data_IF_036329860093
#
_entry.id   IF_036329860093
#
_cell.length_a   1.000
_cell.length_b   1.000
_cell.length_c   1.000
_cell.angle_alpha   90.00
_cell.angle_beta   90.00
_cell.angle_gamma   90.00
#
_symmetry.space_group_name_H-M   'P 1'
#
loop_
_entity.id
_entity.type
_entity.pdbx_description
1 polymer ?
#
# COMPACT_ATOMS: atom_id res chain seq x y z
N UNK A 1 -26.16 -65.13 37.00
CA UNK A 1 -25.99 -64.81 36.05
C UNK A 1 -25.43 -63.16 36.61
N UNK A 2 -24.04 -63.07 35.69
CA UNK A 2 -22.71 -62.36 35.66
C UNK A 2 -23.31 -61.11 34.39
N UNK A 3 -23.48 -59.91 35.13
CA UNK A 3 -23.56 -58.99 34.15
C UNK A 3 -22.47 -58.19 33.75
N UNK A 4 -21.97 -58.25 32.13
CA UNK A 4 -20.63 -57.47 31.63
C UNK A 4 -20.84 -56.02 31.69
N UNK A 5 -20.70 -55.16 32.21
CA UNK A 5 -20.82 -53.60 32.08
C UNK A 5 -19.83 -53.58 30.96
N UNK A 6 -20.06 -52.94 29.67
CA UNK A 6 -19.40 -52.29 28.41
C UNK A 6 -18.87 -50.94 28.75
N UNK A 7 -18.07 -50.82 29.09
CA UNK A 7 -17.38 -49.00 29.12
C UNK A 7 -16.90 -48.61 27.85
N UNK A 8 -18.08 -47.46 27.38
CA UNK A 8 -17.62 -46.79 26.14
C UNK A 8 -16.67 -45.99 26.55
N UNK A 9 -15.17 -46.03 26.02
CA UNK A 9 -14.34 -44.74 26.04
C UNK A 9 -14.60 -44.09 24.97
N UNK A 10 -14.82 -42.70 25.49
CA UNK A 10 -15.38 -41.64 24.52
C UNK A 10 -13.74 -40.90 24.25
N UNK A 11 -12.76 -41.33 22.78
CA UNK A 11 -11.75 -40.43 23.03
C UNK A 11 -12.05 -39.33 22.40
N UNK A 12 -11.36 -38.51 22.80
CA UNK A 12 -11.05 -36.58 23.08
C UNK A 12 -10.07 -36.94 21.81
N UNK A 13 -9.94 -36.43 20.69
CA UNK A 13 -8.66 -35.93 19.82
C UNK A 13 -8.26 -34.89 20.19
N UNK A 14 -7.46 -34.48 20.53
CA UNK A 14 -6.73 -33.01 20.86
C UNK A 14 -6.71 -32.34 19.50
N UNK A 15 -8.04 -31.03 19.69
CA UNK A 15 -7.98 -29.88 18.61
C UNK A 15 -6.63 -29.56 18.72
N UNK A 16 -5.78 -29.49 17.27
CA UNK A 16 -5.01 -28.59 17.06
C UNK A 16 -4.85 -27.18 16.97
N UNK A 17 -4.42 -26.84 18.17
CA UNK A 17 -4.15 -24.93 18.17
C UNK A 17 -3.44 -24.52 16.97
N UNK A 18 -3.97 -24.04 15.90
CA UNK A 18 -3.12 -23.34 14.54
C UNK A 18 -2.36 -22.31 15.23
N UNK A 19 -1.44 -22.21 15.90
CA UNK A 19 -0.14 -21.33 16.24
C UNK A 19 -0.06 -20.44 14.71
N UNK A 20 -1.07 -19.12 14.57
CA UNK A 20 -0.80 -17.81 14.02
C UNK A 20 0.28 -17.59 13.94
N UNK A 21 1.70 -17.77 13.42
CA UNK A 21 2.92 -17.36 13.38
C UNK A 21 2.54 -15.89 13.04
N UNK A 22 3.53 -15.48 14.38
CA UNK A 22 3.70 -14.15 14.91
C UNK A 22 4.65 -13.69 13.60
N UNK A 23 4.29 -12.72 13.07
CA UNK A 23 4.82 -12.01 11.61
C UNK A 23 5.90 -11.18 12.12
N UNK A 24 7.38 -11.64 11.76
CA UNK A 24 8.59 -11.38 11.91
C UNK A 24 8.58 -9.74 12.12
N UNK A 25 9.06 -9.46 12.85
CA UNK A 25 9.55 -7.77 13.36
C UNK A 25 9.67 -6.90 12.11
N UNK A 26 10.48 -7.63 10.93
CA UNK A 26 10.71 -6.95 10.15
C UNK A 26 10.04 -7.00 9.05
N UNK A 27 9.05 -7.98 8.86
CA UNK A 27 7.59 -7.88 7.90
C UNK A 27 7.22 -6.45 8.64
N UNK A 28 6.36 -6.88 10.00
CA UNK A 28 5.57 -5.90 10.84
C UNK A 28 6.24 -4.32 10.08
N UNK A 29 7.80 -3.82 10.12
CA UNK A 29 8.07 -3.11 10.31
C UNK A 29 7.71 -2.42 8.44
N UNK A 30 7.74 -2.82 7.47
CA UNK A 30 7.93 -2.87 6.40
C UNK A 30 6.53 -2.70 5.62
N UNK A 31 5.54 -3.66 6.49
CA UNK A 31 4.03 -3.41 6.21
C UNK A 31 3.69 -2.12 7.06
N UNK A 32 4.45 -1.61 7.83
CA UNK A 32 3.90 -0.01 8.76
C UNK A 32 4.87 1.09 7.54
N UNK A 33 5.62 0.63 7.12
CA UNK A 33 6.35 1.44 5.96
C UNK A 33 5.46 1.83 5.14
N UNK A 34 5.50 0.79 4.13
CA UNK A 34 4.22 1.19 2.81
C UNK A 34 2.67 1.27 3.19
N UNK A 35 2.46 0.96 3.91
CA UNK A 35 0.69 1.05 4.63
C UNK A 35 1.15 2.74 5.28
N UNK A 36 2.23 3.42 5.67
CA UNK A 36 1.99 4.48 6.06
C UNK A 36 1.99 6.08 4.96
N UNK A 37 2.87 5.39 3.46
CA UNK A 37 2.91 6.51 2.66
C UNK A 37 1.44 6.84 1.95
N UNK A 38 0.29 6.43 1.10
CA UNK A 38 -0.76 6.53 0.98
C UNK A 38 -1.70 7.10 1.89
N UNK A 39 -1.69 6.90 3.31
CA UNK A 39 -2.22 7.40 4.13
C UNK A 39 -1.89 8.53 4.55
N UNK A 40 -0.17 8.70 4.69
CA UNK A 40 0.31 10.62 4.73
C UNK A 40 -0.08 11.04 3.55
N UNK A 41 -0.30 10.92 2.53
CA UNK A 41 -0.39 11.74 1.21
C UNK A 41 -2.50 12.27 1.05
N UNK A 42 -3.18 10.94 2.02
CA UNK A 42 -3.91 11.30 2.08
C UNK A 42 -4.53 12.77 3.06
N UNK A 43 -3.83 12.63 3.83
CA UNK A 43 -3.54 13.22 4.92
C UNK A 43 -2.45 14.98 4.63
N UNK A 44 -2.32 14.87 3.53
CA UNK A 44 -1.20 16.04 2.91
C UNK A 44 0.11 16.29 4.12
N UNK A 45 0.45 14.92 4.33
CA UNK A 45 1.37 14.97 5.56
C UNK A 45 2.36 14.55 4.64
N UNK A 46 2.73 15.48 3.24
CA UNK A 46 3.96 14.66 2.38
C UNK A 46 5.24 15.07 3.05
N UNK A 47 5.54 15.54 3.71
CA UNK A 47 7.03 15.19 4.80
C UNK A 47 7.29 13.64 5.42
N UNK A 48 6.02 13.32 5.97
CA UNK A 48 6.10 11.77 6.41
C UNK A 48 6.28 10.56 5.19
N UNK A 49 5.43 11.30 4.40
CA UNK A 49 5.43 10.43 2.79
C UNK A 49 7.16 10.24 1.82
N UNK A 50 7.77 11.40 2.46
CA UNK A 50 8.79 11.34 1.46
C UNK A 50 9.73 10.67 2.44
N UNK A 51 9.68 10.90 3.64
CA UNK A 51 10.61 10.09 4.62
C UNK A 51 10.91 9.06 4.42
N UNK A 52 9.38 7.76 3.86
CA UNK A 52 9.26 6.36 3.68
C UNK A 52 10.53 6.01 2.15
N UNK A 53 10.93 6.82 1.49
CA UNK A 53 11.65 6.48 0.07
C UNK A 53 13.05 6.87 0.72
N UNK A 54 13.70 6.08 -0.16
CA UNK A 54 15.23 6.11 -0.34
C UNK A 54 15.66 7.51 -1.19
N UNK A 55 17.09 8.23 -0.93
CA UNK A 55 17.51 9.00 -1.74
C UNK A 55 16.90 9.51 -3.41
N UNK A 56 16.85 8.29 -4.17
CA UNK A 56 16.50 8.17 -5.20
C UNK A 56 15.47 7.27 -5.23
N UNK A 57 14.21 7.21 -5.83
CA UNK A 57 12.99 5.96 -6.31
C UNK A 57 12.77 6.38 -7.61
N UNK A 58 12.23 5.19 -7.98
CA UNK A 58 11.88 4.33 -9.27
C UNK A 58 10.52 4.59 -9.12
N UNK A 59 9.43 5.54 -9.90
CA UNK A 59 8.13 5.36 -9.95
C UNK A 59 7.55 5.04 -10.91
N UNK A 60 6.62 4.02 -10.89
CA UNK A 60 6.25 3.68 -12.56
C UNK A 60 4.40 3.77 -11.90
N UNK A 61 4.21 4.74 -12.88
CA UNK A 61 2.51 4.56 -12.81
C UNK A 61 2.47 4.45 -14.30
N UNK A 62 2.72 3.83 -15.24
CA UNK A 62 2.39 3.34 -16.24
C UNK A 62 1.16 3.36 -16.96
N UNK A 63 0.56 2.54 -15.98
CA UNK A 63 -0.55 1.86 -16.10
C UNK A 63 -1.58 2.50 -16.34
N UNK A 64 -1.35 3.43 -15.33
CA UNK A 64 -2.53 4.82 -15.17
C UNK A 64 -2.42 5.96 -16.17
N UNK A 65 -1.09 6.31 -16.58
CA UNK A 65 -0.83 7.79 -16.63
C UNK A 65 0.18 7.46 -18.78
N UNK A 66 0.13 6.22 -19.04
CA UNK A 66 1.21 5.68 -19.90
C UNK A 66 2.45 6.18 -19.71
N UNK A 67 3.40 6.23 -20.84
CA UNK A 67 4.97 6.87 -20.33
C UNK A 67 5.83 5.46 -19.98
N UNK A 68 6.91 5.92 -19.21
CA UNK A 68 7.89 5.07 -18.72
C UNK A 68 8.17 5.62 -17.27
N UNK A 69 8.56 4.39 -16.73
CA UNK A 69 9.06 4.61 -15.39
C UNK A 69 10.26 5.73 -15.46
N UNK A 70 9.78 6.68 -14.21
CA UNK A 70 10.25 7.29 -13.97
C UNK A 70 11.68 7.43 -12.16
N UNK A 71 13.11 8.00 -12.47
CA UNK A 71 13.59 7.99 -11.12
C UNK A 71 14.13 9.17 -11.33
N UNK A 72 13.74 9.55 -10.13
CA UNK A 72 13.42 11.56 -8.79
C UNK A 72 14.24 11.13 -7.73
N UNK A 73 14.14 12.21 -7.21
CA UNK A 73 14.06 12.28 -5.76
C UNK A 73 13.12 12.32 -5.31
N UNK A 74 12.67 11.95 -3.82
CA UNK A 74 11.80 12.17 -3.11
C UNK A 74 10.78 13.48 -2.88
N UNK A 75 11.49 14.12 -2.78
CA UNK A 75 11.42 16.03 -3.11
C UNK A 75 10.61 16.03 -4.47
N UNK A 76 10.83 15.45 -5.75
CA UNK A 76 10.75 16.09 -6.72
C UNK A 76 9.21 14.83 -7.18
N UNK A 77 9.22 13.86 -6.31
CA UNK A 77 7.90 12.63 -6.19
C UNK A 77 6.50 13.43 -5.67
N UNK A 78 7.29 14.56 -4.20
CA UNK A 78 6.46 14.92 -3.45
C UNK A 78 5.49 16.26 -4.17
N UNK A 79 6.75 16.85 -5.17
CA UNK A 79 6.23 18.44 -5.90
C UNK A 79 5.32 17.95 -6.93
N UNK A 80 5.50 16.47 -7.25
CA UNK A 80 4.50 15.72 -8.33
C UNK A 80 2.84 15.74 -7.71
N UNK A 81 3.17 15.24 -6.89
CA UNK A 81 1.58 14.62 -5.90
C UNK A 81 1.17 15.91 -5.01
N UNK A 82 1.51 17.15 -5.16
CA UNK A 82 1.32 18.35 -4.60
C UNK A 82 1.00 18.80 -5.89
N UNK A 83 1.31 18.77 -6.66
CA UNK A 83 0.55 18.92 -7.92
C UNK A 83 -1.29 18.46 -8.46
N UNK A 84 -1.51 17.55 -7.71
CA UNK A 84 -2.52 16.91 -7.60
C UNK A 84 -2.88 16.23 -6.99
N UNK A 85 -2.86 16.17 -5.82
CA UNK A 85 -3.54 15.77 -4.91
C UNK A 85 -4.77 16.39 -4.28
N UNK A 86 -4.39 17.88 -3.52
CA UNK A 86 -4.63 18.92 -3.05
C UNK A 86 -5.77 19.30 -4.17
N UNK A 87 -5.90 18.80 -5.24
CA UNK A 87 -7.12 19.76 -6.30
C UNK A 87 -8.50 18.86 -5.90
N UNK A 88 -8.16 17.76 -5.13
CA UNK A 88 -9.39 17.14 -4.88
C UNK A 88 -9.83 17.71 -3.26
N UNK A 89 -11.19 17.56 -3.33
CA UNK A 89 -11.50 17.63 -1.97
C UNK A 89 -11.51 17.11 -1.18
N UNK A 90 -11.24 15.45 -1.43
CA UNK A 90 -11.10 14.15 -0.39
C UNK A 90 -10.06 13.01 -1.15
N UNK A 91 -9.12 12.72 -0.41
CA UNK A 91 -8.68 11.11 -1.36
C UNK A 91 -9.06 10.24 -0.04
N UNK A 92 -8.82 8.75 -0.48
CA UNK A 92 -8.38 7.99 0.62
C UNK A 92 -8.05 7.09 -0.53
N UNK A 93 -7.00 5.94 -0.01
CA UNK A 93 -6.30 4.84 -0.77
C UNK A 93 -6.53 3.98 0.49
N UNK A 94 -7.44 3.14 0.31
CA UNK A 94 -7.88 1.78 0.85
C UNK A 94 -6.81 0.43 0.32
N UNK A 95 -5.81 0.02 1.33
CA UNK A 95 -5.06 -0.58 0.93
C UNK A 95 -5.58 -1.99 1.92
N UNK A 96 -5.37 -3.65 1.26
CA UNK A 96 -5.65 -4.58 1.72
C UNK A 96 -4.75 -5.65 1.17
N UNK A 97 -4.84 -6.91 1.79
CA UNK A 97 -3.73 -8.46 1.18
C UNK A 97 -2.61 -7.58 1.09
N UNK A 98 -1.73 -7.16 2.33
CA UNK A 98 -0.30 -6.51 2.32
C UNK A 98 0.24 -7.72 2.47
N UNK A 99 1.06 -8.34 1.45
CA UNK A 99 2.05 -9.15 1.63
C UNK A 99 3.68 -8.55 1.66
N UNK A 100 4.51 -9.02 2.36
CA UNK A 100 5.90 -9.11 2.49
C UNK A 100 6.71 -9.76 2.89
N UNK A 101 7.88 -9.57 1.63
CA UNK A 101 8.73 -10.80 1.42
C UNK A 101 10.19 -10.43 1.95
N UNK A 102 11.04 -10.79 2.71
CA UNK A 102 12.04 -10.10 3.43
C UNK A 102 13.10 -11.18 2.75
N UNK A 103 14.55 -10.64 2.00
CA UNK A 103 15.50 -11.51 1.67
C UNK A 103 16.98 -10.55 2.56
N UNK A 104 17.54 -10.88 3.65
CA UNK A 104 18.67 -9.51 4.52
C UNK A 104 18.18 -8.15 4.21
N UNK A 105 18.86 -7.58 3.59
CA UNK A 105 18.66 -6.02 3.91
C UNK A 105 17.46 -5.41 2.42
N UNK A 106 16.90 -6.43 1.64
CA UNK A 106 16.00 -6.32 0.91
C UNK A 106 14.73 -6.38 0.72
N UNK A 107 13.47 -6.30 0.52
CA UNK A 107 12.12 -6.74 0.60
C UNK A 107 11.55 -6.20 -0.48
N UNK A 108 10.39 -7.03 -0.81
CA UNK A 108 9.33 -6.78 -1.29
C UNK A 108 8.30 -6.83 -0.35
N UNK A 109 7.29 -5.74 -1.09
CA UNK A 109 5.51 -5.33 -0.36
C UNK A 109 4.68 -5.55 -1.57
N UNK A 110 4.05 -6.11 -1.71
CA UNK A 110 2.73 -6.19 -2.34
C UNK A 110 1.27 -5.29 -1.77
N UNK A 111 0.40 -4.71 -2.12
CA UNK A 111 -0.74 -4.32 -1.68
C UNK A 111 -2.07 -4.41 -2.91
N UNK A 112 -3.25 -4.67 -2.80
CA UNK A 112 -4.21 -4.07 -3.64
C UNK A 112 -4.47 -3.13 -2.53
N UNK A 113 -4.82 -1.84 -3.85
CA UNK A 113 -5.56 -0.91 -3.57
C UNK A 113 -6.65 -0.22 -4.16
N UNK A 114 -7.65 0.41 -3.32
CA UNK A 114 -8.27 1.12 -3.84
C UNK A 114 -8.24 2.82 -3.46
N UNK A 115 -8.07 3.44 -4.74
CA UNK A 115 -7.88 4.45 -4.66
C UNK A 115 -9.09 5.71 -5.12
N UNK A 116 -9.60 6.42 -3.68
CA UNK A 116 -10.81 7.38 -4.01
C UNK A 116 -10.45 8.55 -4.09
N UNK A 117 -11.16 9.11 -5.04
CA UNK A 117 -10.68 10.79 -5.50
C UNK A 117 -11.89 11.69 -5.75
N UNK A 118 -12.15 12.35 -5.14
CA UNK A 118 -13.32 13.52 -4.43
C UNK A 118 -13.72 14.69 -5.27
N UNK A 119 -14.23 15.22 -6.47
CA UNK A 119 -14.79 16.59 -6.36
C UNK A 119 -16.38 16.73 -6.57
N UNK A 120 -16.60 17.27 -5.22
CA UNK A 120 -18.24 17.37 -4.71
C UNK A 120 -18.90 16.08 -4.62
N UNK A 121 -19.47 15.53 -5.49
CA UNK A 121 -20.34 14.78 -5.59
C UNK A 121 -19.35 13.14 -6.41
N UNK A 122 -19.03 13.67 -7.14
CA UNK A 122 -18.04 12.78 -7.89
C UNK A 122 -16.88 12.05 -7.64
N UNK A 123 -16.84 10.76 -8.33
CA UNK A 123 -15.72 10.49 -7.68
C UNK A 123 -14.96 9.51 -8.92
N UNK A 124 -13.29 9.76 -8.44
CA UNK A 124 -12.65 8.73 -9.78
C UNK A 124 -11.70 7.72 -8.81
N UNK A 125 -12.15 6.66 -9.13
CA UNK A 125 -11.34 5.06 -8.57
C UNK A 125 -10.50 4.58 -9.32
N UNK A 126 -9.52 4.62 -9.42
CA UNK A 126 -8.27 3.63 -9.97
C UNK A 126 -8.26 2.87 -8.89
N UNK A 127 -8.08 1.23 -9.25
CA UNK A 127 -8.13 0.36 -8.90
C UNK A 127 -7.16 -0.83 -8.77
N UNK A 128 -6.19 -1.36 -8.08
CA UNK A 128 -5.43 -2.17 -8.94
C UNK A 128 -4.61 -2.99 -7.39
N UNK A 129 -3.01 -3.11 -7.98
CA UNK A 129 -2.05 -3.64 -7.15
C UNK A 129 -0.65 -2.05 -7.24
N UNK A 130 -0.28 -2.13 -5.65
CA UNK A 130 1.16 -1.36 -5.27
C UNK A 130 2.06 -2.15 -5.20
N UNK A 131 3.17 -2.49 -5.84
CA UNK A 131 4.57 -3.22 -5.73
C UNK A 131 5.74 -2.30 -5.24
N UNK A 132 6.24 -2.51 -4.13
CA UNK A 132 7.38 -1.47 -3.53
C UNK A 132 8.38 -2.99 -3.40
N UNK A 133 9.70 -2.10 -4.04
CA UNK A 133 10.97 -2.71 -3.71
C UNK A 133 11.62 -1.94 -2.53
N UNK A 134 12.03 -2.94 -1.29
CA UNK A 134 12.57 -1.81 -0.15
C UNK A 134 13.96 -2.31 0.09
N UNK A 135 15.13 -1.44 0.09
CA UNK A 135 16.10 -1.71 0.90
C UNK A 135 16.46 -0.94 2.55
N UNK A 136 17.00 -1.57 3.05
CA UNK A 136 17.36 -1.32 4.68
C UNK A 136 18.75 -0.35 4.14
N UNK A 137 18.96 0.67 4.56
CA UNK A 137 19.84 2.00 4.65
C UNK A 137 20.45 2.30 5.74
N UNK A 138 21.55 2.19 5.90
CA UNK A 138 22.23 2.53 7.90
C UNK A 138 21.02 2.05 8.37
N UNK A 139 20.59 0.96 8.41
CA UNK A 139 20.01 0.32 9.16
C UNK A 139 18.34 0.62 9.10
N UNK A 140 17.61 1.28 8.44
CA UNK A 140 16.31 1.69 8.50
C UNK A 140 16.09 1.54 6.96
N UNK A 141 14.49 0.72 6.74
CA UNK A 141 13.75 0.23 5.54
C UNK A 141 13.44 1.77 4.75
N UNK A 142 13.77 1.75 3.66
CA UNK A 142 13.62 2.35 2.27
C UNK A 142 12.68 1.93 0.80
N UNK A 143 11.65 2.80 0.48
CA UNK A 143 11.59 2.57 -0.49
C UNK A 143 12.45 3.03 -1.60
N UNK A 144 12.79 2.32 -2.57
CA UNK A 144 13.97 2.25 -3.86
C UNK A 144 12.92 2.50 -5.06
N UNK A 145 12.03 1.13 -5.08
CA UNK A 145 10.80 1.67 -6.01
C UNK A 145 9.48 1.56 -5.66
N UNK A 146 8.19 2.18 -6.35
CA UNK A 146 6.94 2.18 -6.10
C UNK A 146 6.49 1.85 -7.71
N UNK A 147 5.58 0.59 -7.92
CA UNK A 147 4.64 0.60 -9.36
C UNK A 147 3.48 0.46 -8.92
N UNK A 148 2.70 1.13 -9.86
CA UNK A 148 1.29 0.70 -9.63
C UNK A 148 0.77 -0.04 -10.17
N UNK A 149 0.21 -1.21 -10.76
CA UNK A 149 -0.77 -1.62 -11.99
C UNK A 149 -2.42 -1.42 -11.70
N UNK A 150 -3.17 -0.52 -12.40
CA UNK A 150 -4.46 -0.97 -12.40
C UNK A 150 -4.65 -1.61 -12.85
N UNK A 151 -5.53 -2.45 -12.45
CA UNK A 151 -6.79 -3.51 -12.75
C UNK A 151 -8.09 -3.08 -12.74
N UNK A 152 -8.69 -2.00 -12.62
CA UNK A 152 -9.99 -1.63 -12.82
C UNK A 152 -10.13 0.27 -12.79
N UNK A 153 -10.82 0.50 -13.20
CA UNK A 153 -10.96 2.08 -13.20
C UNK A 153 -12.83 2.38 -13.03
N UNK A 154 -13.07 3.33 -12.05
CA UNK A 154 -14.47 3.68 -12.01
C UNK A 154 -14.49 5.30 -12.30
N UNK A 155 -15.61 5.23 -12.33
CA UNK A 155 -15.84 7.42 -12.20
C UNK A 155 -15.09 7.85 -13.96
N UNK A 156 -14.41 9.19 -13.35
CA UNK A 156 -14.36 10.20 -14.33
C UNK A 156 -12.64 10.36 -14.31
N UNK A 157 -11.99 10.02 -14.82
CA UNK A 157 -10.62 10.21 -15.08
C UNK A 157 -10.37 11.50 -15.37
N UNK A 158 -11.22 12.26 -16.14
CA UNK A 158 -11.15 13.52 -16.03
C UNK A 158 -11.03 14.90 -14.85
N UNK A 159 -11.53 14.28 -13.49
CA UNK A 159 -11.65 14.39 -12.49
C UNK A 159 -9.85 15.08 -11.73
N UNK A 160 -9.34 13.62 -12.14
CA UNK A 160 -7.47 13.95 -12.13
C UNK A 160 -7.30 15.16 -12.95
N UNK A 161 -7.77 15.72 -14.06
CA UNK A 161 -7.23 17.02 -14.66
C UNK A 161 -7.84 18.00 -14.03
N UNK A 162 -9.28 17.88 -13.49
CA UNK A 162 -9.63 19.44 -12.79
C UNK A 162 -9.06 19.37 -11.19
N UNK A 163 -8.36 18.35 -10.77
CA UNK A 163 -8.24 18.07 -9.45
C UNK A 163 -6.22 19.20 -9.89
N UNK A 164 -5.72 18.64 -10.95
CA UNK A 164 -4.30 19.46 -11.55
C UNK A 164 -4.31 21.24 -11.50
N UNK A 165 -5.52 21.44 -12.39
CA UNK A 165 -5.91 22.77 -12.38
C UNK A 165 -6.08 23.33 -11.29
N UNK A 166 -6.92 22.79 -10.62
CA UNK A 166 -7.53 23.23 -9.11
C UNK A 166 -6.61 23.68 -7.72
N UNK A 167 -4.99 22.57 -8.13
CA UNK A 167 -4.19 22.88 -7.35
C UNK A 167 -3.07 23.60 -7.84
N UNK A 168 -2.92 23.83 -9.17
CA UNK A 168 -2.11 24.90 -10.10
C UNK A 168 -2.80 26.14 -9.61
N UNK A 169 -3.92 26.74 -8.97
CA UNK A 169 -4.69 28.20 -8.68
C UNK A 169 -4.68 28.48 -7.35
N UNK A 170 -3.94 27.41 -6.18
CA UNK A 170 -4.03 27.98 -4.58
C UNK A 170 -2.31 28.11 -4.56
#
# INVERSE_FOLDING_TARGET
>A
MKKHLIALAIGFAPIGTVSAATPDIETARITQLVSSIPLAVDLANYDLAQAAFAPTVTIDYTSLWGGTPQTMTPEALMAGWRGIVPGFDATFHELSDVQVSVTGDTAVATAKVDGRHWIGTQVWRPIGTYRWSVERQAGVWKVTTMTFTMTQEIGDRALAQQAMARAASR
#
